data_IF_143423399472
#
_entry.id   IF_143423399472
#
_cell.length_a   1.000
_cell.length_b   1.000
_cell.length_c   1.000
_cell.angle_alpha   90.00
_cell.angle_beta   90.00
_cell.angle_gamma   90.00
#
_symmetry.space_group_name_H-M   'P 1'
#
loop_
_entity.id
_entity.type
_entity.pdbx_description
1 polymer ?
#
# COMPACT_ATOMS: atom_id res chain seq x y z
N UNK A 1 3.62 0.03 -20.06
CA UNK A 1 2.27 -1.03 -20.01
C UNK A 1 2.39 -1.31 -18.12
N UNK A 2 1.69 -1.06 -17.64
CA UNK A 2 0.79 -1.81 -15.89
C UNK A 2 1.81 -2.91 -15.86
N UNK A 3 1.94 -3.18 -14.15
CA UNK A 3 2.26 -4.29 -13.84
C UNK A 3 1.29 -5.23 -13.89
N UNK A 4 0.80 -6.55 -13.47
CA UNK A 4 -0.34 -6.98 -13.24
C UNK A 4 0.48 -8.27 -12.37
N UNK A 5 0.07 -8.20 -11.52
CA UNK A 5 0.12 -9.86 -10.70
C UNK A 5 -1.21 -10.36 -10.05
N UNK A 6 -0.78 -11.66 -9.41
CA UNK A 6 -2.02 -12.85 -8.82
C UNK A 6 -2.79 -12.84 -10.02
N UNK A 7 -2.73 -12.86 -11.30
CA UNK A 7 -4.16 -13.06 -12.32
C UNK A 7 -4.90 -11.66 -12.33
N UNK A 8 -4.18 -10.36 -12.12
CA UNK A 8 -4.90 -9.35 -12.32
C UNK A 8 -5.92 -8.84 -10.93
N UNK A 9 -5.97 -9.08 -9.86
CA UNK A 9 -5.93 -9.22 -8.73
C UNK A 9 -5.22 -7.78 -8.17
N UNK A 10 -3.93 -7.39 -8.70
CA UNK A 10 -3.00 -6.33 -8.33
C UNK A 10 -2.76 -5.99 -9.47
N UNK A 11 -2.86 -4.69 -9.72
CA UNK A 11 -2.60 -3.49 -11.30
C UNK A 11 -1.56 -2.85 -10.63
N UNK A 12 -0.48 -2.35 -11.02
CA UNK A 12 0.57 -1.34 -10.50
C UNK A 12 0.87 -0.50 -11.60
N UNK A 13 0.76 1.05 -11.49
CA UNK A 13 1.25 1.63 -12.67
C UNK A 13 2.50 2.43 -12.17
N UNK A 14 3.62 2.58 -12.61
CA UNK A 14 4.91 2.86 -12.32
C UNK A 14 5.08 4.01 -12.93
N UNK A 15 5.35 5.34 -12.31
CA UNK A 15 5.79 6.91 -13.25
C UNK A 15 7.35 6.84 -12.47
N UNK A 16 7.87 7.26 -13.10
CA UNK A 16 9.52 7.42 -12.58
C UNK A 16 9.99 8.72 -13.69
N UNK A 17 10.65 9.86 -12.32
CA UNK A 17 10.53 11.39 -12.69
C UNK A 17 12.62 11.35 -12.90
N UNK A 18 13.32 11.35 -13.78
CA UNK A 18 14.54 12.70 -13.53
C UNK A 18 14.21 13.81 -12.90
N UNK A 19 14.70 13.25 -11.59
CA UNK A 19 15.47 15.12 -11.31
C UNK A 19 16.36 15.79 -11.60
N UNK A 20 16.00 16.65 -12.43
CA UNK A 20 17.42 17.69 -13.09
C UNK A 20 18.29 18.12 -12.52
N UNK A 21 18.45 18.40 -11.23
CA UNK A 21 19.80 19.32 -10.14
C UNK A 21 20.13 17.72 -9.38
N UNK A 22 19.25 16.90 -8.75
CA UNK A 22 19.80 15.81 -7.70
C UNK A 22 20.31 14.76 -8.76
N UNK A 23 19.61 14.84 -9.92
CA UNK A 23 20.08 13.71 -11.00
C UNK A 23 19.57 12.22 -10.27
N UNK A 24 18.83 12.07 -9.44
CA UNK A 24 18.16 11.04 -8.85
C UNK A 24 16.92 10.83 -9.75
N UNK A 25 16.47 9.59 -10.09
CA UNK A 25 15.37 9.24 -10.64
C UNK A 25 13.92 9.11 -9.51
N UNK A 26 13.13 10.06 -9.21
CA UNK A 26 12.26 9.26 -8.68
C UNK A 26 11.24 8.48 -9.06
N UNK A 27 10.60 7.64 -8.52
CA UNK A 27 9.56 6.29 -8.57
C UNK A 27 8.60 6.70 -7.69
N UNK A 28 7.22 6.71 -8.59
CA UNK A 28 5.95 6.42 -7.99
C UNK A 28 5.33 4.80 -7.92
N UNK A 29 4.95 4.37 -7.54
CA UNK A 29 3.99 3.07 -7.80
C UNK A 29 2.41 3.62 -7.26
N UNK A 30 1.65 3.79 -8.76
CA UNK A 30 0.27 3.79 -8.29
C UNK A 30 -0.29 2.39 -7.97
N UNK A 31 -0.44 1.74 -7.02
CA UNK A 31 -1.51 0.91 -6.96
C UNK A 31 -2.87 1.39 -7.36
N UNK A 32 -3.47 0.88 -8.51
CA UNK A 32 -4.73 0.99 -9.11
C UNK A 32 -5.62 -0.06 -8.53
N UNK A 33 -7.32 0.51 -7.71
CA UNK A 33 -8.10 -0.32 -7.49
C UNK A 33 -8.71 -1.31 -8.37
N UNK A 34 -8.56 -2.49 -8.24
CA UNK A 34 -9.17 -3.25 -8.62
C UNK A 34 -10.58 -3.67 -7.85
N UNK A 35 -10.96 -4.61 -8.46
CA UNK A 35 -12.29 -5.21 -7.73
C UNK A 35 -11.54 -5.66 -6.38
N UNK A 36 -10.81 -6.35 -6.74
CA UNK A 36 -9.88 -7.19 -5.35
C UNK A 36 -9.02 -6.20 -4.52
N UNK A 37 -9.18 -5.06 -4.93
CA UNK A 37 -9.06 -3.97 -3.61
C UNK A 37 -10.24 -3.28 -3.38
N UNK A 38 -11.34 -3.17 -3.58
CA UNK A 38 -12.25 -2.24 -3.41
C UNK A 38 -12.60 -2.44 -2.17
N UNK A 39 -12.62 -3.07 -0.95
CA UNK A 39 -12.95 -2.97 0.10
C UNK A 39 -11.84 -2.22 1.01
N UNK A 40 -9.92 -2.34 0.91
CA UNK A 40 -9.14 -1.83 1.01
C UNK A 40 -9.21 -0.03 0.88
N UNK A 41 -9.72 0.23 -0.69
CA UNK A 41 -10.28 1.18 -0.78
C UNK A 41 -11.18 2.27 0.03
N UNK A 42 -12.54 1.42 0.04
CA UNK A 42 -13.29 2.00 0.76
C UNK A 42 -13.21 2.29 2.02
N UNK A 43 -12.94 1.33 2.94
CA UNK A 43 -12.23 1.15 4.34
C UNK A 43 -11.27 2.26 4.59
N UNK A 44 -10.78 3.12 3.79
CA UNK A 44 -9.46 3.90 4.28
C UNK A 44 -10.13 4.79 4.99
N UNK A 45 -8.57 5.30 5.94
CA UNK A 45 -8.79 5.78 7.07
C UNK A 45 -8.47 7.48 6.88
N UNK A 46 -8.74 8.83 7.19
CA UNK A 46 -8.33 9.70 6.99
C UNK A 46 -7.54 10.39 8.46
N UNK A 47 -6.30 10.23 8.41
CA UNK A 47 -5.31 10.60 9.76
C UNK A 47 -4.95 12.07 9.34
N UNK A 48 -4.83 12.56 11.04
CA UNK A 48 -3.85 13.71 10.73
C UNK A 48 -2.50 13.41 10.54
N UNK A 49 -1.51 13.97 9.79
CA UNK A 49 -0.53 13.59 9.61
C UNK A 49 0.86 14.91 8.85
N UNK A 50 1.56 15.08 10.11
CA UNK A 50 2.51 16.18 9.86
C UNK A 50 1.38 17.73 10.25
N UNK A 51 1.38 18.19 8.39
CA UNK A 51 0.76 19.91 8.90
C UNK A 51 -0.24 19.37 7.86
N UNK A 52 -1.61 18.26 7.65
CA UNK A 52 -2.36 18.04 6.96
C UNK A 52 -3.29 16.57 7.76
N UNK A 53 -4.55 16.66 6.79
CA UNK A 53 -4.60 15.24 7.02
C UNK A 53 -4.16 14.38 5.37
N UNK A 54 -4.19 12.83 5.45
CA UNK A 54 -4.12 11.92 4.69
C UNK A 54 -5.15 10.79 4.91
N UNK A 55 -5.39 10.05 3.90
CA UNK A 55 -6.07 8.91 3.82
C UNK A 55 -4.97 7.76 3.67
N UNK A 56 -5.03 6.72 4.88
CA UNK A 56 -4.35 5.67 4.90
C UNK A 56 -5.31 4.28 4.49
N UNK A 57 -4.50 3.37 4.13
CA UNK A 57 -5.38 1.91 4.42
C UNK A 57 -5.56 1.80 6.05
N UNK A 58 -6.78 1.29 6.26
CA UNK A 58 -7.30 0.61 7.61
C UNK A 58 -6.04 -0.54 7.77
N UNK A 59 -5.75 -0.80 9.07
CA UNK A 59 -4.88 -2.00 9.57
C UNK A 59 -5.45 -3.23 8.63
N UNK A 60 -6.87 -3.27 8.95
CA UNK A 60 -7.54 -4.78 8.02
C UNK A 60 -7.00 -4.73 6.46
N UNK A 61 -7.30 -3.60 6.38
CA UNK A 61 -6.73 -3.45 4.65
C UNK A 61 -5.15 -3.39 4.51
N UNK A 62 -3.97 -3.48 5.03
CA UNK A 62 -2.98 -3.08 5.35
C UNK A 62 -2.41 -4.64 5.17
N UNK A 63 -3.24 -5.55 6.21
CA UNK A 63 -3.12 -7.28 6.58
C UNK A 63 -3.60 -7.70 5.30
N UNK A 64 -4.78 -7.60 4.85
CA UNK A 64 -5.00 -7.77 3.53
C UNK A 64 -4.03 -7.64 2.26
N UNK A 65 -3.55 -6.66 1.72
CA UNK A 65 -2.44 -6.20 1.11
C UNK A 65 -1.37 -7.03 1.79
N UNK A 66 -0.62 -7.18 2.63
CA UNK A 66 0.62 -7.98 3.11
C UNK A 66 0.44 -9.27 2.74
N UNK A 67 -1.04 -10.05 3.10
CA UNK A 67 -0.78 -10.88 2.63
C UNK A 67 -1.38 -11.46 1.14
N UNK A 68 -1.57 -10.69 0.78
CA UNK A 68 -1.78 -11.06 -1.29
C UNK A 68 0.13 -10.92 -1.33
N UNK A 69 0.38 -9.42 -1.15
CA UNK A 69 1.80 -9.91 -1.39
C UNK A 69 2.89 -10.79 -1.13
N UNK A 70 2.58 -11.35 0.15
CA UNK A 70 3.16 -13.05 0.66
C UNK A 70 4.94 -12.84 1.13
N UNK A 71 5.35 -11.67 0.90
CA UNK A 71 7.37 -12.10 1.56
C UNK A 71 7.24 -12.27 2.58
N UNK A 72 8.26 -12.41 3.05
CA UNK A 72 8.94 -12.89 4.36
C UNK A 72 9.08 -11.86 5.41
N UNK A 73 9.22 -10.62 4.94
CA UNK A 73 8.70 -9.55 5.62
C UNK A 73 7.47 -9.19 5.96
N UNK A 74 6.74 -9.37 5.02
CA UNK A 74 5.01 -9.03 4.65
C UNK A 74 4.47 -10.05 6.39
N UNK A 75 5.06 -11.30 6.64
CA UNK A 75 4.65 -12.18 7.37
C UNK A 75 4.40 -11.92 8.74
N UNK A 76 5.98 -11.00 9.07
CA UNK A 76 6.52 -10.59 10.42
C UNK A 76 5.65 -9.43 10.67
N UNK A 77 5.53 -8.74 9.48
CA UNK A 77 4.99 -7.52 9.61
C UNK A 77 3.10 -7.72 10.16
N UNK A 78 2.42 -8.44 9.60
CA UNK A 78 1.24 -9.00 9.61
C UNK A 78 1.36 -9.05 11.13
N UNK A 79 1.91 -10.33 11.70
CA UNK A 79 2.46 -10.73 13.64
C UNK A 79 2.47 -9.10 14.21
N UNK A 80 3.38 -8.06 14.24
CA UNK A 80 3.08 -7.17 14.59
C UNK A 80 1.63 -6.08 14.92
N UNK A 81 1.33 -6.66 13.50
CA UNK A 81 0.08 -5.46 13.39
C UNK A 81 -0.82 -6.69 14.63
N UNK A 82 -1.40 -7.53 14.10
CA UNK A 82 -1.86 -8.69 15.39
C UNK A 82 -1.54 -7.88 16.37
N UNK A 83 -0.55 -8.18 17.20
CA UNK A 83 -0.35 -7.90 18.69
C UNK A 83 -0.57 -6.22 19.08
N UNK A 84 -0.37 -5.38 18.33
CA UNK A 84 -0.82 -4.29 19.08
C UNK A 84 -2.12 -4.03 18.47
N UNK A 85 -2.91 -4.79 18.41
CA UNK A 85 -4.51 -4.51 18.94
C UNK A 85 -4.62 -5.05 20.22
N UNK A 86 -4.19 -6.02 20.69
CA UNK A 86 -4.35 -6.59 21.80
C UNK A 86 -3.75 -5.62 23.22
N UNK A 87 -3.12 -4.93 23.17
CA UNK A 87 -2.43 -3.75 23.87
C UNK A 87 -3.29 -2.62 23.86
N UNK A 88 -4.51 -2.67 23.59
CA UNK A 88 -5.66 -1.10 22.84
C UNK A 88 -6.79 -0.58 24.35
#
# INVERSE_FOLDING_TARGET
MPLHFHDGLIEIRRISKLDKESKRLFTIDFLLVTEGLKDVWEERELIEWEDGRTWTVSRPGLIKLKTISGRDQDLIDIKKLGEAEDEG
#
